data_IF_312107209405
#
_entry.id   IF_312107209405
#
_cell.length_a   1.000
_cell.length_b   1.000
_cell.length_c   1.000
_cell.angle_alpha   90.00
_cell.angle_beta   90.00
_cell.angle_gamma   90.00
#
_symmetry.space_group_name_H-M   'P 1'
#
loop_
_entity.id
_entity.type
_entity.pdbx_description
1 polymer ?
#
# COMPACT_ATOMS: atom_id res chain seq x y z
N UNK A 1 12.14 15.33 6.85
CA UNK A 1 11.77 15.69 5.43
C UNK A 1 12.07 17.28 5.57
N UNK A 2 13.07 17.65 3.81
CA UNK A 2 13.10 18.63 3.80
C UNK A 2 11.36 19.53 3.50
N UNK A 3 11.28 20.62 4.27
CA UNK A 3 9.78 21.19 4.34
C UNK A 3 9.97 22.37 3.05
N UNK A 4 9.28 22.13 2.33
CA UNK A 4 9.10 22.84 1.12
C UNK A 4 9.31 24.18 1.43
N UNK A 5 10.25 25.00 0.38
CA UNK A 5 10.58 26.71 0.98
C UNK A 5 9.08 27.28 1.09
N UNK A 6 8.05 26.61 0.42
CA UNK A 6 6.56 27.46 0.43
C UNK A 6 5.78 27.05 2.07
N UNK A 7 6.20 26.31 2.68
CA UNK A 7 6.19 26.15 4.15
C UNK A 7 5.98 27.37 5.00
N UNK A 8 6.80 28.11 5.00
CA UNK A 8 7.24 29.81 5.73
C UNK A 8 5.65 30.41 5.62
N UNK A 9 5.38 30.30 4.15
CA UNK A 9 4.34 31.17 4.14
C UNK A 9 3.00 31.15 4.09
N UNK A 10 2.60 29.43 4.75
CA UNK A 10 1.17 29.15 4.94
C UNK A 10 0.92 29.84 6.16
N UNK A 11 0.04 30.31 6.41
CA UNK A 11 -0.87 30.95 7.50
C UNK A 11 -0.58 30.08 8.63
N UNK A 12 -0.83 29.94 10.01
CA UNK A 12 -0.52 28.61 10.94
C UNK A 12 -2.35 27.91 11.18
N UNK A 13 -2.91 29.07 10.84
CA UNK A 13 -4.41 29.00 10.43
C UNK A 13 -4.99 27.56 10.12
N UNK A 14 -4.42 27.48 8.86
CA UNK A 14 -4.19 26.82 7.58
C UNK A 14 -3.53 25.26 7.49
N UNK A 15 -2.42 25.51 8.39
CA UNK A 15 -1.47 24.12 8.94
C UNK A 15 -2.04 23.65 10.13
N UNK A 16 -2.92 24.27 11.19
CA UNK A 16 -3.71 23.79 12.74
C UNK A 16 -4.79 23.31 12.02
N UNK A 17 -5.39 23.50 10.73
CA UNK A 17 -7.07 23.09 9.97
C UNK A 17 -6.31 21.56 9.09
N UNK A 18 -5.49 21.68 8.32
CA UNK A 18 -4.89 20.59 7.67
C UNK A 18 -4.66 19.45 8.65
N UNK A 19 -3.95 19.55 9.62
CA UNK A 19 -3.58 18.52 11.14
C UNK A 19 -4.65 17.92 11.45
N UNK A 20 -5.57 19.13 11.67
CA UNK A 20 -7.22 18.49 12.23
C UNK A 20 -7.42 17.59 10.96
N UNK A 21 -7.48 17.96 10.01
CA UNK A 21 -8.26 17.05 8.81
C UNK A 21 -8.01 16.17 8.96
N UNK A 22 -6.38 15.57 8.49
CA UNK A 22 -5.89 14.75 8.49
C UNK A 22 -5.46 13.61 10.28
N UNK A 23 -5.90 14.19 11.28
CA UNK A 23 -5.75 13.17 12.28
C UNK A 23 -4.74 13.48 12.35
N UNK A 24 -3.52 14.25 12.24
CA UNK A 24 -1.98 14.01 12.96
C UNK A 24 -1.95 13.54 14.02
N UNK A 25 -2.45 14.11 14.90
CA UNK A 25 -2.24 13.96 16.69
C UNK A 25 -2.60 12.45 16.95
N UNK A 26 -3.75 11.97 16.45
CA UNK A 26 -4.05 11.11 16.65
C UNK A 26 -3.54 9.70 15.82
N UNK A 27 -2.95 9.91 14.99
CA UNK A 27 -1.90 9.07 14.07
C UNK A 27 -0.75 9.03 14.78
N UNK A 28 -0.06 10.38 15.45
CA UNK A 28 1.08 10.29 16.14
C UNK A 28 1.46 9.50 17.45
N UNK A 29 -0.02 9.31 17.91
CA UNK A 29 -0.02 8.35 18.89
C UNK A 29 -0.11 7.16 19.09
N UNK A 30 -0.78 6.87 17.83
CA UNK A 30 -0.99 5.12 17.23
C UNK A 30 0.69 4.86 16.39
N UNK A 31 1.49 5.95 16.08
CA UNK A 31 2.26 5.49 15.33
C UNK A 31 3.64 5.14 16.60
N UNK A 32 3.82 6.09 17.29
CA UNK A 32 4.48 5.69 19.03
C UNK A 32 3.82 4.47 20.05
N UNK A 33 2.78 4.02 19.89
CA UNK A 33 2.36 3.05 20.62
C UNK A 33 2.13 1.81 20.14
N UNK A 34 2.36 2.05 18.92
CA UNK A 34 2.85 0.67 17.40
C UNK A 34 4.16 0.85 16.97
N UNK A 35 5.24 1.01 17.70
CA UNK A 35 6.54 1.79 17.52
C UNK A 35 7.69 0.21 17.02
N UNK A 36 7.34 -0.55 18.11
CA UNK A 36 7.69 -2.27 17.97
C UNK A 36 7.10 -2.91 17.04
N UNK A 37 6.04 -2.71 16.41
CA UNK A 37 5.58 -3.78 15.68
C UNK A 37 5.72 -3.23 14.33
N UNK A 38 5.91 -4.42 13.71
CA UNK A 38 6.64 -4.34 12.22
C UNK A 38 5.61 -5.74 11.34
N UNK A 39 5.97 -5.17 10.06
CA UNK A 39 5.22 -6.09 8.77
C UNK A 39 3.79 -6.66 9.25
N UNK A 40 3.07 -7.54 9.54
CA UNK A 40 1.72 -7.84 9.42
C UNK A 40 1.38 -7.58 10.62
N UNK A 41 2.63 -7.71 11.69
CA UNK A 41 1.98 -7.00 13.17
C UNK A 41 1.48 -5.32 13.14
N UNK A 42 1.90 -4.93 12.53
CA UNK A 42 1.74 -3.17 12.30
C UNK A 42 0.60 -3.35 11.36
N UNK A 43 0.42 -3.75 10.49
CA UNK A 43 -0.71 -4.21 9.74
C UNK A 43 -2.16 -4.10 10.73
N UNK A 44 -1.95 -5.26 11.74
CA UNK A 44 -2.87 -5.42 12.18
C UNK A 44 -3.41 -4.23 13.70
N UNK A 45 -2.26 -3.96 14.41
CA UNK A 45 -2.09 -2.44 14.75
C UNK A 45 -3.21 -1.57 13.78
N UNK A 46 -2.81 -1.46 12.34
CA UNK A 46 -3.25 -0.63 11.89
C UNK A 46 -4.87 -0.50 11.68
N UNK A 47 -5.44 -2.22 11.19
CA UNK A 47 -6.30 -2.72 11.63
C UNK A 47 -7.40 -1.79 12.72
N UNK A 48 -6.80 -2.17 14.04
CA UNK A 48 -7.53 -1.79 15.11
C UNK A 48 -7.53 0.07 15.28
N UNK A 49 -6.57 0.64 14.93
CA UNK A 49 -6.50 1.47 15.22
C UNK A 49 -7.80 2.54 14.14
N UNK A 50 -7.76 1.81 12.98
CA UNK A 50 -8.91 2.23 11.98
C UNK A 50 -10.15 1.88 12.22
N UNK A 51 -10.40 0.76 13.23
CA UNK A 51 -11.63 0.18 13.52
C UNK A 51 -12.34 -0.75 12.38
N UNK A 52 -11.58 -1.03 11.48
CA UNK A 52 -11.76 -1.88 10.19
C UNK A 52 -12.08 -3.29 10.61
N UNK A 53 -13.51 -3.62 9.39
CA UNK A 53 -13.66 -4.69 9.61
C UNK A 53 -13.33 -5.78 8.00
N UNK A 54 -12.89 -6.72 8.13
CA UNK A 54 -13.11 -7.15 6.75
C UNK A 54 -13.59 -8.55 6.54
N UNK A 55 -14.62 -8.66 5.89
CA UNK A 55 -15.44 -9.66 4.92
C UNK A 55 -14.91 -10.04 3.77
N UNK A 56 -13.96 -11.36 4.20
CA UNK A 56 -13.35 -11.77 3.22
C UNK A 56 -14.01 -12.78 2.18
N UNK A 57 -14.50 -12.74 1.11
CA UNK A 57 -14.63 -14.15 0.12
C UNK A 57 -13.55 -14.67 -0.73
N UNK A 58 -13.59 -15.75 -0.47
CA UNK A 58 -12.51 -16.50 -1.90
C UNK A 58 -10.94 -16.87 -1.26
N UNK A 59 -10.96 -16.70 -0.16
CA UNK A 59 -9.71 -17.01 0.60
C UNK A 59 -9.08 -18.37 0.39
N UNK A 60 -10.19 -19.20 0.64
CA UNK A 60 -10.21 -20.65 0.57
C UNK A 60 -9.83 -21.12 -0.61
N UNK A 61 -9.76 -20.55 -1.91
CA UNK A 61 -9.55 -20.49 -3.02
C UNK A 61 -8.14 -20.15 -3.68
N UNK A 62 -7.13 -19.47 -2.21
CA UNK A 62 -6.17 -19.06 -3.11
C UNK A 62 -5.22 -20.16 -2.75
N UNK A 63 -4.24 -20.57 -3.57
CA UNK A 63 -3.17 -21.67 -3.49
C UNK A 63 -2.22 -21.24 -2.32
N UNK A 64 -1.69 -22.17 -1.64
CA UNK A 64 -0.81 -22.18 -0.75
C UNK A 64 0.60 -21.81 -0.93
N UNK A 65 0.74 -22.51 -2.09
CA UNK A 65 1.88 -22.57 -2.66
C UNK A 65 2.11 -22.39 -3.73
N UNK A 66 2.94 -21.31 -4.41
CA UNK A 66 3.65 -20.95 -5.59
C UNK A 66 3.45 -19.45 -5.14
N UNK A 67 4.16 -19.04 -6.15
CA UNK A 67 4.06 -17.34 -6.12
C UNK A 67 3.29 -15.99 -6.88
N UNK A 68 2.57 -15.68 -6.44
CA UNK A 68 1.68 -14.60 -6.84
C UNK A 68 2.07 -13.20 -6.81
N UNK A 69 1.30 -12.21 -7.80
CA UNK A 69 1.21 -11.06 -7.77
C UNK A 69 -0.56 -10.30 -7.97
N UNK A 70 -0.64 -10.11 -7.02
CA UNK A 70 -2.31 -9.86 -6.04
C UNK A 70 -2.43 -8.39 -6.76
N UNK A 71 -3.57 -8.07 -7.94
CA UNK A 71 -3.72 -6.94 -8.31
C UNK A 71 -5.21 -6.18 -7.67
N UNK A 72 -5.03 -5.14 -7.19
CA UNK A 72 -6.47 -4.93 -6.49
C UNK A 72 -7.15 -3.36 -7.50
N UNK A 73 -8.09 -2.94 -7.14
CA UNK A 73 -8.71 -1.86 -7.56
C UNK A 73 -8.42 -0.93 -6.34
N UNK A 74 -8.75 0.18 -6.13
CA UNK A 74 -8.19 0.81 -5.36
C UNK A 74 -9.08 2.53 -4.46
N UNK A 75 -9.98 2.08 -4.02
CA UNK A 75 -11.17 2.75 -3.51
C UNK A 75 -11.02 3.58 -2.61
N UNK A 76 -9.84 3.21 -1.26
CA UNK A 76 -9.80 4.05 -0.78
C UNK A 76 -8.54 4.71 -0.41
N UNK A 77 -7.61 4.04 -0.23
CA UNK A 77 -6.20 4.86 -1.22
C UNK A 77 -5.43 3.55 0.57
N UNK A 78 -4.89 3.96 1.58
CA UNK A 78 -4.03 3.92 2.55
C UNK A 78 -4.86 2.73 3.19
N UNK A 79 -6.11 2.68 3.04
CA UNK A 79 -6.62 1.33 4.05
C UNK A 79 -7.10 0.15 3.12
N UNK A 80 -6.92 0.37 1.86
CA UNK A 80 -6.78 -0.91 1.17
C UNK A 80 -5.45 -1.67 1.17
N UNK A 81 -4.76 -1.01 1.27
CA UNK A 81 -3.45 -1.24 1.37
C UNK A 81 -3.19 -2.26 3.07
N UNK A 82 -3.51 -1.58 4.12
CA UNK A 82 -3.82 -2.03 5.19
C UNK A 82 -4.16 -3.52 5.27
N UNK A 83 -5.78 -3.34 4.75
CA UNK A 83 -6.28 -4.90 4.84
C UNK A 83 -5.98 -5.87 3.84
N UNK A 84 -5.98 -5.64 2.57
CA UNK A 84 -5.47 -6.40 1.91
C UNK A 84 -3.62 -6.99 2.22
N UNK A 85 -3.09 -6.16 2.84
CA UNK A 85 -1.76 -7.03 3.22
C UNK A 85 -2.15 -7.66 4.70
N UNK A 86 -3.09 -7.04 5.18
CA UNK A 86 -3.41 -7.90 6.79
C UNK A 86 -3.96 -9.39 6.51
N UNK A 87 -4.50 -9.57 5.19
CA UNK A 87 -5.29 -11.01 4.74
C UNK A 87 -4.20 -11.28 4.24
N UNK A 88 -3.76 -11.03 3.22
CA UNK A 88 -2.30 -11.64 2.39
C UNK A 88 -1.94 -12.11 3.30
N UNK A 89 -1.21 -11.39 4.08
CA UNK A 89 -0.03 -11.77 5.54
C UNK A 89 -0.06 -12.46 6.39
N UNK A 90 -1.70 -12.87 6.82
CA UNK A 90 -1.55 -13.66 7.84
C UNK A 90 -2.15 -15.22 6.76
N UNK A 91 -2.47 -14.63 5.73
CA UNK A 91 -2.66 -16.05 4.91
C UNK A 91 -1.40 -16.72 4.52
N UNK A 92 -0.28 -15.93 3.93
CA UNK A 92 1.04 -16.42 3.66
C UNK A 92 2.39 -15.96 4.02
N UNK A 93 1.87 -16.22 5.71
CA UNK A 93 2.84 -16.10 6.92
C UNK A 93 3.72 -15.21 7.15
N UNK A 94 3.53 -13.86 6.74
CA UNK A 94 4.10 -12.63 6.47
C UNK A 94 4.90 -12.21 4.97
N UNK A 95 5.19 -13.38 4.12
CA UNK A 95 5.66 -13.46 2.92
C UNK A 95 4.86 -12.59 1.85
N UNK A 96 4.47 -11.33 1.84
CA UNK A 96 4.26 -10.31 1.23
C UNK A 96 5.13 -9.52 1.12
N UNK A 97 5.11 -8.35 -0.25
CA UNK A 97 5.70 -7.11 -0.61
C UNK A 97 4.56 -6.62 -1.27
N UNK A 98 4.78 -4.95 -0.86
CA UNK A 98 4.06 -4.40 -2.32
C UNK A 98 5.06 -3.36 -2.39
N UNK A 99 4.30 -2.94 -3.92
CA UNK A 99 4.96 -1.79 -4.81
C UNK A 99 3.98 -0.77 -4.25
N UNK A 100 5.55 0.09 -3.78
CA UNK A 100 4.75 1.21 -3.36
C UNK A 100 5.31 2.66 -3.68
N UNK A 101 4.63 3.98 -3.05
CA UNK A 101 5.47 4.75 -3.58
C UNK A 101 6.26 5.22 -2.42
N UNK A 102 7.19 5.49 -2.27
CA UNK A 102 8.54 5.84 -1.09
C UNK A 102 8.29 6.57 -0.23
N UNK A 103 7.02 7.29 0.03
CA UNK A 103 7.12 8.03 0.75
C UNK A 103 6.44 7.25 1.88
N UNK A 104 5.92 6.32 1.77
CA UNK A 104 5.55 4.97 2.79
C UNK A 104 7.07 4.30 3.67
N UNK A 105 7.60 4.23 2.88
CA UNK A 105 8.83 3.92 3.48
C UNK A 105 9.57 4.64 4.99
N UNK A 106 8.44 5.37 5.18
CA UNK A 106 8.64 6.48 6.37
C UNK A 106 8.07 6.05 7.14
N UNK A 107 7.02 5.13 6.95
CA UNK A 107 6.37 4.29 8.08
C UNK A 107 7.28 3.41 8.75
N UNK A 108 8.19 2.94 9.77
CA UNK A 108 8.91 1.96 10.23
C UNK A 108 8.13 0.58 10.05
N UNK A 109 6.91 0.84 10.56
CA UNK A 109 6.43 -0.68 10.62
C UNK A 109 5.74 -1.30 9.22
N UNK A 110 5.79 -0.44 8.53
CA UNK A 110 5.31 -0.76 7.13
C UNK A 110 6.60 -0.95 6.24
N UNK A 111 7.52 -0.58 6.75
CA UNK A 111 8.87 -0.65 5.76
C UNK A 111 9.30 -1.57 5.31
N UNK A 112 9.18 -3.08 6.25
CA UNK A 112 9.89 -4.33 5.70
C UNK A 112 8.64 -4.62 4.96
N UNK A 113 7.71 -4.67 4.55
CA UNK A 113 6.49 -4.79 3.38
C UNK A 113 6.74 -4.22 1.86
N UNK A 114 7.68 -3.04 2.10
CA UNK A 114 7.45 -2.24 0.76
C UNK A 114 8.66 -2.39 -0.17
N UNK A 115 8.51 -2.10 -1.37
CA UNK A 115 9.02 -2.12 -2.47
C UNK A 115 9.07 -0.41 -2.97
N UNK A 116 9.54 -0.30 -2.83
CA UNK A 116 9.73 1.42 -3.43
C UNK A 116 10.11 2.05 -4.70
N UNK A 117 8.64 2.46 -5.09
CA UNK A 117 8.60 2.81 -6.25
C UNK A 117 8.67 4.21 -6.69
N UNK A 118 9.76 4.84 -6.69
CA UNK A 118 10.16 6.40 -7.28
C UNK A 118 10.46 6.31 -8.63
N UNK A 119 9.93 7.69 -9.26
CA UNK A 119 9.85 8.33 -10.38
C UNK A 119 11.05 9.37 -10.15
N UNK A 120 11.32 9.95 -9.21
CA UNK A 120 11.95 11.20 -9.30
C UNK A 120 12.96 10.94 -8.02
N UNK A 121 14.28 11.79 -8.24
CA UNK A 121 15.31 11.96 -7.47
C UNK A 121 16.75 10.79 -7.77
N UNK A 122 17.77 10.50 -6.91
CA UNK A 122 18.63 9.89 -7.03
C UNK A 122 18.53 8.63 -7.29
N UNK A 123 17.68 8.26 -6.20
CA UNK A 123 16.75 6.58 -6.49
C UNK A 123 16.50 6.55 -7.62
N UNK A 124 16.32 7.18 -8.46
CA UNK A 124 15.58 7.07 -9.83
C UNK A 124 16.14 5.34 -10.67
N UNK A 125 17.57 5.85 -10.58
CA UNK A 125 18.46 4.57 -11.34
C UNK A 125 18.39 3.00 -10.79
N UNK A 126 18.15 3.31 -9.75
CA UNK A 126 18.26 2.19 -9.07
C UNK A 126 16.72 1.26 -8.95
N UNK A 127 15.61 2.02 -9.00
CA UNK A 127 14.25 1.39 -9.48
C UNK A 127 13.68 0.74 -9.94
N UNK A 128 14.49 0.47 -11.14
CA UNK A 128 14.69 -0.95 -12.00
C UNK A 128 14.93 -1.67 -11.75
N UNK A 129 16.06 -1.91 -10.70
CA UNK A 129 16.42 -3.07 -10.03
C UNK A 129 15.87 -3.96 -9.07
N UNK A 130 15.21 -2.39 -7.84
CA UNK A 130 14.04 -2.55 -7.07
C UNK A 130 13.37 -3.51 -7.37
N UNK A 131 12.14 -3.35 -8.04
CA UNK A 131 11.27 -3.63 -8.62
C UNK A 131 11.89 -5.17 -8.84
N UNK A 132 12.40 -5.81 -10.17
CA UNK A 132 13.15 -6.76 -10.44
C UNK A 132 13.42 -7.94 -9.48
N UNK A 133 14.14 -7.14 -8.38
CA UNK A 133 14.43 -7.91 -7.05
C UNK A 133 13.50 -8.61 -6.21
N UNK A 134 12.38 -7.65 -6.14
CA UNK A 134 10.95 -7.87 -5.89
C UNK A 134 10.25 -8.54 -6.26
N UNK A 135 10.16 -8.91 -7.50
CA UNK A 135 9.79 -9.92 -8.42
C UNK A 135 10.31 -11.40 -8.60
N UNK A 136 11.61 -11.67 -7.90
CA UNK A 136 12.56 -12.39 -8.07
C UNK A 136 12.20 -12.75 -6.42
N UNK A 137 11.85 -12.25 -5.68
CA UNK A 137 11.99 -12.27 -4.25
C UNK A 137 11.03 -14.47 -3.88
N UNK A 138 10.37 -14.68 -2.98
CA UNK A 138 9.79 -15.35 -2.60
C UNK A 138 8.36 -14.92 -1.71
N UNK A 139 8.75 -13.73 -1.71
CA UNK A 139 7.17 -13.17 -1.42
C UNK A 139 6.11 -12.88 -2.21
N UNK A 140 4.77 -13.04 -2.13
CA UNK A 140 3.98 -12.72 -2.56
C UNK A 140 3.72 -11.44 -2.65
N UNK A 141 3.53 -10.91 -4.62
CA UNK A 141 3.53 -9.16 -4.63
C UNK A 141 1.90 -8.53 -4.17
N UNK A 142 1.82 -7.63 -4.33
CA UNK A 142 0.43 -6.58 -3.92
C UNK A 142 1.00 -5.15 -4.53
N UNK A 143 -0.19 -5.17 -5.35
CA UNK A 143 0.14 -3.91 -6.69
C UNK A 143 -1.39 -3.67 -6.70
N UNK A 144 -1.11 -2.11 -6.96
CA UNK A 144 -2.71 -1.19 -7.50
C UNK A 144 -2.16 -0.69 -8.57
N UNK A 145 -2.21 -1.01 -9.94
CA UNK A 145 -1.99 -1.39 -10.82
C UNK A 145 -2.23 0.28 -11.46
N UNK A 146 -3.28 0.90 -10.89
CA UNK A 146 -4.05 2.30 -11.31
C UNK A 146 -3.12 3.42 -10.93
N UNK A 147 -1.82 2.80 -9.55
CA UNK A 147 -1.09 3.74 -9.17
C UNK A 147 -2.14 4.99 -8.56
N UNK A 148 -2.98 5.26 -7.96
CA UNK A 148 -3.82 6.47 -7.49
C UNK A 148 -5.01 5.98 -7.19
N UNK A 149 -5.47 6.37 -5.84
CA UNK A 149 -6.63 6.02 -5.60
C UNK A 149 -7.77 6.24 -6.53
N UNK A 150 -9.17 5.20 -6.70
CA UNK A 150 -10.46 5.86 -7.41
C UNK A 150 -11.00 6.87 -7.47
N UNK A 151 -10.84 7.57 -8.53
CA UNK A 151 -11.63 8.99 -9.00
C UNK A 151 -12.97 8.88 -9.60
N UNK A 152 -13.99 9.66 -8.95
CA UNK A 152 -15.29 10.01 -9.61
C UNK A 152 -14.98 11.11 -11.26
N UNK A 153 -15.40 10.32 -12.13
CA UNK A 153 -15.43 10.63 -13.30
C UNK A 153 -16.90 11.01 -13.73
N UNK A 154 -17.86 11.81 -14.11
CA UNK A 154 -19.07 11.69 -14.67
C UNK A 154 -19.97 10.97 -13.81
N UNK A 155 -19.89 11.50 -12.65
CA UNK A 155 -20.76 10.97 -11.51
C UNK A 155 -20.40 9.08 -10.96
N UNK A 156 -19.57 8.69 -11.72
CA UNK A 156 -19.01 7.39 -11.54
C UNK A 156 -17.44 7.10 -10.79
N UNK A 157 -17.36 6.30 -9.90
CA UNK A 157 -16.08 6.03 -8.97
C UNK A 157 -15.53 4.73 -10.17
N UNK A 158 -14.74 5.19 -10.58
CA UNK A 158 -13.33 4.23 -10.91
C UNK A 158 -12.06 4.17 -10.63
N UNK A 159 -11.19 3.25 -11.08
CA UNK A 159 -9.80 3.56 -11.13
C UNK A 159 -9.20 4.49 -12.34
N UNK A 160 -8.17 4.24 -12.25
CA UNK A 160 -7.23 5.48 -13.45
C UNK A 160 -6.74 3.75 -14.17
N UNK A 161 -6.71 4.14 -15.42
CA UNK A 161 -6.31 2.78 -16.56
C UNK A 161 -5.15 2.13 -15.63
N UNK A 162 -5.30 1.11 -15.53
CA UNK A 162 -4.14 -0.06 -15.18
C UNK A 162 -2.86 -0.09 -16.17
N UNK A 163 -1.95 0.45 -15.33
CA UNK A 163 -0.42 0.16 -16.33
C UNK A 163 -0.31 -1.97 -16.03
N UNK A 164 0.27 -1.69 -17.41
CA UNK A 164 0.46 -3.43 -18.10
C UNK A 164 2.02 -3.79 -17.20
N UNK A 165 2.07 -3.14 -16.21
CA UNK A 165 3.84 -3.34 -15.30
C UNK A 165 3.61 -4.79 -14.74
N UNK A 166 2.63 -5.19 -14.56
CA UNK A 166 2.08 -6.18 -13.17
C UNK A 166 2.12 -7.42 -14.50
N UNK A 167 1.37 -7.32 -15.55
CA UNK A 167 1.16 -8.54 -16.54
C UNK A 167 2.78 -8.88 -17.21
N UNK A 168 3.33 -7.73 -17.57
CA UNK A 168 5.28 -7.93 -18.28
C UNK A 168 5.67 -8.44 -17.04
N UNK A 169 6.02 -7.89 -15.90
CA UNK A 169 6.72 -8.94 -14.79
C UNK A 169 6.36 -9.66 -14.62
N UNK A 170 4.92 -10.27 -14.36
CA UNK A 170 4.47 -11.71 -13.91
C UNK A 170 5.05 -12.52 -14.66
N UNK A 171 4.64 -12.30 -15.69
CA UNK A 171 4.89 -13.25 -17.23
C UNK A 171 6.52 -13.65 -17.30
N UNK A 172 7.43 -12.56 -16.79
CA UNK A 172 9.00 -12.49 -17.13
C UNK A 172 9.58 -13.32 -15.21
N UNK A 173 8.26 -13.52 -14.42
CA UNK A 173 9.11 -14.60 -13.25
C UNK A 173 8.07 -14.89 -13.18
N UNK A 174 7.38 -15.78 -13.73
CA UNK A 174 6.39 -17.10 -13.87
C UNK A 174 5.54 -17.06 -12.87
N UNK A 175 4.87 -15.39 -12.28
CA UNK A 175 3.91 -15.65 -11.43
C UNK A 175 2.64 -15.36 -11.75
N UNK A 176 1.34 -15.87 -11.24
CA UNK A 176 1.05 -16.36 -11.56
C UNK A 176 0.17 -15.19 -11.11
N UNK A 177 -1.27 -14.30 -11.82
CA UNK A 177 -1.91 -12.63 -11.36
C UNK A 177 -3.20 -13.32 -10.77
N UNK A 178 -2.99 -12.62 -9.68
CA UNK A 178 -4.93 -12.99 -8.60
C UNK A 178 -5.21 -11.70 -8.73
N UNK A 179 -6.77 -11.45 -9.56
CA UNK A 179 -7.27 -10.10 -9.25
C UNK A 179 -7.94 -10.30 -7.74
N UNK A 180 -8.22 -9.23 -6.92
CA UNK A 180 -9.03 -9.04 -6.00
C UNK A 180 -10.13 -7.50 -6.36
N UNK A 181 -10.78 -7.89 -5.48
CA UNK A 181 -11.95 -6.60 -5.62
C UNK A 181 -11.68 -5.99 -4.55
N UNK A 182 -11.66 -4.95 -4.06
CA UNK A 182 -12.23 -4.40 -2.82
C UNK A 182 -13.57 -3.53 -2.88
N UNK A 183 -14.30 -3.60 -2.23
CA UNK A 183 -15.58 -2.82 -1.69
C UNK A 183 -15.63 -2.34 -0.78
N UNK A 184 -16.46 -1.41 -0.84
CA UNK A 184 -17.03 -0.68 0.94
C UNK A 184 -18.60 -0.92 1.06
N UNK A 185 -18.35 -1.99 1.77
CA UNK A 185 -19.83 -2.17 2.11
C UNK A 185 -19.95 -1.22 4.17
N UNK A 186 -20.90 -0.25 3.22
CA UNK A 186 -21.51 0.44 4.86
C UNK A 186 -23.01 -0.60 5.28
#
# INVERSE_FOLDING_TARGET
TKASKHYKYIPKFVTSYLKRIVHQDEINIFLDESKDKVGVDFLEACMGFLDAKVDVKGIENLPKDGLYTFVSNHPLGGQDGVALGYVLGRHYDGKVKYLVNDLLMNLRGLAPLCIPINKTGKQAKDFPKMVEAGFQSDNQLIMFPAGLCSRRYNGVIRDLEWKKTFVVKSVQTKRDVIPVHLSLIH
#
